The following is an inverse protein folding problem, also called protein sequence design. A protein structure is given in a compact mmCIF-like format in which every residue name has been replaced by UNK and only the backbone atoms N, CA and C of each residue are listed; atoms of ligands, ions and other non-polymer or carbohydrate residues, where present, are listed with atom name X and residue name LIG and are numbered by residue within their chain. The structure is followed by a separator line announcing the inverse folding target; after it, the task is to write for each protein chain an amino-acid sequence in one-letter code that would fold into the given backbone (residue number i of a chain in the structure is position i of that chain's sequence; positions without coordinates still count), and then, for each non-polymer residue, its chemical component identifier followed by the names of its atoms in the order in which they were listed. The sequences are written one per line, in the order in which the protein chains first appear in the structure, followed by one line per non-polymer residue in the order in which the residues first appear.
data_IF_351861969211
#
_entry.id   IF_351861969211
#
_cell.length_a   1.000
_cell.length_b   1.000
_cell.length_c   1.000
_cell.angle_alpha   90.00
_cell.angle_beta   90.00
_cell.angle_gamma   90.00
#
_symmetry.space_group_name_H-M   'P 1'
#
loop_
_entity.id
_entity.type
_entity.pdbx_description
1 polymer ?
#
# COMPACT_ATOMS: atom_id res chain seq x y z
N UNK A 1 -3.49 24.39 -9.40
CA UNK A 1 -4.28 24.42 -8.12
C UNK A 1 -3.16 24.25 -6.95
N UNK A 2 -3.26 24.55 -5.69
CA UNK A 2 -2.69 24.82 -4.71
C UNK A 2 -3.50 22.96 -3.62
N UNK A 3 -2.78 22.47 -4.01
CA UNK A 3 -2.87 21.03 -2.99
C UNK A 3 -2.99 21.17 -1.78
N UNK A 4 -2.45 22.03 -0.78
CA UNK A 4 -2.50 22.62 0.81
C UNK A 4 -3.61 23.39 0.99
N UNK A 5 -4.36 23.65 0.12
CA UNK A 5 -5.60 24.38 0.61
C UNK A 5 -6.71 23.98 0.30
N UNK A 6 -6.67 22.29 -0.24
CA UNK A 6 -8.29 21.48 -0.55
C UNK A 6 -8.60 21.22 0.59
N UNK A 7 -10.04 21.69 0.85
CA UNK A 7 -10.88 21.35 1.68
C UNK A 7 -10.95 19.79 2.58
N UNK A 8 -9.90 18.98 2.87
CA UNK A 8 -9.74 17.57 2.90
C UNK A 8 -10.44 17.66 4.83
N UNK A 9 -11.96 16.85 4.87
CA UNK A 9 -12.16 16.77 6.12
C UNK A 9 -11.30 16.11 7.10
N UNK A 10 -10.66 16.71 7.82
CA UNK A 10 -10.15 15.73 9.30
C UNK A 10 -10.26 14.58 9.60
N UNK A 11 -9.65 13.78 9.68
CA UNK A 11 -10.18 12.52 10.26
C UNK A 11 -10.48 12.65 11.46
N UNK A 12 -11.87 12.36 12.47
CA UNK A 12 -12.05 12.19 13.43
C UNK A 12 -12.87 11.17 14.45
N UNK A 13 -12.25 10.13 15.36
CA UNK A 13 -13.10 9.42 16.01
C UNK A 13 -13.75 9.23 17.42
N UNK A 14 -14.97 8.73 17.39
CA UNK A 14 -15.05 8.89 19.10
C UNK A 14 -14.51 8.40 19.93
N UNK A 15 -14.23 8.96 21.29
CA UNK A 15 -12.93 8.49 21.96
C UNK A 15 -12.89 7.33 22.97
N UNK A 16 -14.22 6.79 22.85
CA UNK A 16 -14.04 5.23 23.11
C UNK A 16 -13.33 3.72 21.80
N UNK A 17 -13.75 4.86 21.12
CA UNK A 17 -12.83 3.94 19.75
C UNK A 17 -11.48 4.50 19.43
N UNK A 18 -11.07 5.66 20.40
CA UNK A 18 -9.43 6.24 20.21
C UNK A 18 -8.76 4.97 21.02
N UNK A 19 -9.06 3.66 21.31
CA UNK A 19 -8.02 3.10 22.09
C UNK A 19 -7.09 2.57 20.86
N UNK A 20 -6.16 2.27 21.21
CA UNK A 20 -5.07 1.70 20.18
C UNK A 20 -4.77 0.73 19.29
N UNK A 21 -5.33 -0.27 20.57
CA UNK A 21 -5.60 -1.73 19.57
C UNK A 21 -7.13 -1.98 18.79
N UNK A 22 -7.56 -1.44 19.31
CA UNK A 22 -9.10 -1.19 18.20
C UNK A 22 -9.47 -0.79 17.06
N UNK A 23 -9.17 0.20 16.93
CA UNK A 23 -8.51 0.83 15.26
C UNK A 23 -7.70 0.20 14.39
N UNK A 24 -6.79 -0.80 15.03
CA UNK A 24 -6.18 -1.27 13.93
C UNK A 24 -7.06 -2.93 13.18
N UNK A 25 -7.60 -3.32 14.80
CA UNK A 25 -8.24 -4.86 14.52
C UNK A 25 -9.35 -4.55 13.96
N UNK A 26 -10.58 -3.47 14.57
CA UNK A 26 -11.87 -3.40 14.39
C UNK A 26 -12.14 -3.33 12.76
N UNK A 27 -10.94 -2.93 12.01
CA UNK A 27 -11.41 -2.72 10.24
C UNK A 27 -11.45 -4.66 10.02
N UNK A 28 -11.40 -5.17 10.70
CA UNK A 28 -11.38 -6.51 10.10
C UNK A 28 -12.91 -6.93 10.10
N UNK A 29 -13.67 -6.50 10.78
CA UNK A 29 -14.66 -7.08 11.62
C UNK A 29 -16.17 -5.89 10.85
N UNK A 30 -15.54 -4.94 10.29
CA UNK A 30 -16.66 -4.29 9.30
C UNK A 30 -16.65 -5.14 8.09
N UNK A 31 -17.34 -6.29 8.01
CA UNK A 31 -18.17 -6.25 6.42
C UNK A 31 -18.39 -5.75 6.19
N UNK A 32 -17.66 -5.25 5.01
CA UNK A 32 -18.41 -4.76 3.36
C UNK A 32 -18.50 -5.79 2.32
N UNK A 33 -19.23 -5.64 1.44
CA UNK A 33 -20.29 -6.96 0.48
C UNK A 33 -18.60 -6.91 -0.17
N UNK A 34 -18.49 -7.58 -0.98
CA UNK A 34 -17.08 -7.97 -1.66
C UNK A 34 -17.63 -7.06 -3.37
N UNK A 35 -16.99 -6.56 -3.74
CA UNK A 35 -17.29 -5.94 -5.24
C UNK A 35 -17.21 -6.61 -6.70
N UNK A 36 -17.47 -6.75 -7.26
CA UNK A 36 -17.93 -7.43 -8.10
C UNK A 36 -16.53 -7.56 -9.32
N UNK A 37 -15.29 -8.00 -8.48
CA UNK A 37 -14.25 -7.95 -8.89
C UNK A 37 -14.23 -8.90 -10.10
N UNK A 38 -13.70 -8.54 -11.47
CA UNK A 38 -13.16 -9.25 -12.72
C UNK A 38 -11.55 -9.24 -12.33
N UNK A 39 -10.97 -10.16 -12.03
CA UNK A 39 -9.71 -10.66 -12.21
C UNK A 39 -9.02 -10.93 -13.72
N UNK A 40 -7.64 -10.31 -14.07
CA UNK A 40 -7.17 -10.58 -15.07
C UNK A 40 -5.72 -11.18 -14.12
N UNK A 41 -4.94 -12.06 -14.86
CA UNK A 41 -3.72 -12.87 -14.28
C UNK A 41 -2.93 -11.72 -15.83
N UNK A 42 -1.30 -11.38 -15.20
CA UNK A 42 -0.71 -10.35 -15.84
C UNK A 42 1.06 -10.87 -15.72
N UNK A 43 1.55 -11.34 -17.00
CA UNK A 43 3.10 -11.47 -16.23
C UNK A 43 3.80 -10.40 -15.57
N UNK A 44 4.32 -10.34 -14.20
CA UNK A 44 5.47 -9.77 -13.39
C UNK A 44 5.98 -8.90 -14.44
N UNK A 45 7.09 -8.07 -13.88
CA UNK A 45 8.30 -7.97 -14.86
C UNK A 45 9.53 -8.58 -15.32
N UNK A 46 9.33 -9.66 -14.87
CA UNK A 46 10.23 -10.67 -15.25
C UNK A 46 9.60 -11.50 -16.19
N UNK A 47 8.80 -11.32 -16.32
CA UNK A 47 7.88 -12.33 -17.22
C UNK A 47 8.00 -13.91 -16.76
N UNK A 48 8.23 -14.14 -15.57
CA UNK A 48 8.87 -15.65 -14.60
C UNK A 48 7.57 -15.85 -14.03
N UNK A 49 6.59 -14.95 -14.00
CA UNK A 49 5.44 -15.42 -12.82
C UNK A 49 4.24 -14.50 -13.57
N UNK A 50 2.60 -14.92 -12.93
CA UNK A 50 1.86 -14.20 -12.98
C UNK A 50 1.60 -13.11 -11.61
N UNK A 51 0.96 -11.83 -11.96
CA UNK A 51 0.40 -11.55 -10.49
C UNK A 51 -1.27 -10.98 -11.18
N UNK A 52 -2.35 -11.26 -10.11
CA UNK A 52 -3.91 -10.72 -10.11
C UNK A 52 -3.77 -9.24 -10.36
N UNK A 53 -4.76 -8.65 -11.01
CA UNK A 53 -5.03 -7.39 -11.43
C UNK A 53 -6.64 -7.42 -11.25
N UNK A 54 -7.06 -7.34 -9.84
CA UNK A 54 -9.04 -7.06 -9.48
C UNK A 54 -9.33 -6.00 -9.94
N UNK A 55 -10.31 -5.82 -11.28
CA UNK A 55 -10.99 -4.93 -11.61
C UNK A 55 -12.05 -4.36 -11.19
N UNK A 56 -12.59 -3.12 -10.74
CA UNK A 56 -13.81 -3.22 -10.73
C UNK A 56 -14.32 -2.11 -11.62
N UNK A 57 -15.25 -2.31 -12.43
CA UNK A 57 -15.76 -1.26 -14.06
C UNK A 57 -16.91 -0.20 -12.78
N UNK A 58 -16.57 0.76 -13.52
CA UNK A 58 -17.88 1.54 -13.45
C UNK A 58 -19.30 1.76 -13.82
N UNK A 59 -19.22 0.99 -15.00
CA UNK A 59 -20.82 0.44 -15.74
C UNK A 59 -20.90 -1.23 -15.57
N UNK A 60 -21.95 -1.32 -16.40
CA UNK A 60 -22.42 -3.02 -16.21
C UNK A 60 -21.68 -3.98 -17.14
N UNK A 61 -21.14 -3.10 -18.21
CA UNK A 61 -21.09 -3.63 -19.02
C UNK A 61 -19.79 -4.50 -18.84
N UNK A 62 -18.77 -4.12 -17.90
CA UNK A 62 -17.15 -4.27 -17.99
C UNK A 62 -16.50 -3.91 -18.65
N UNK A 63 -16.46 -2.99 -19.22
CA UNK A 63 -15.50 -2.54 -20.29
C UNK A 63 -14.69 -1.02 -19.42
N UNK A 64 -13.72 -0.60 -20.05
CA UNK A 64 -13.13 0.51 -19.28
C UNK A 64 -14.10 1.85 -19.76
N UNK A 65 -14.10 2.69 -18.96
CA UNK A 65 -14.39 3.97 -18.67
C UNK A 65 -13.77 4.90 -18.96
N UNK A 66 -12.68 5.28 -19.83
CA UNK A 66 -11.57 6.49 -20.46
C UNK A 66 -11.97 7.44 -20.23
N UNK A 67 -13.31 8.13 -19.64
CA UNK A 67 -13.36 9.72 -19.76
C UNK A 67 -13.23 9.75 -18.42
N UNK A 68 -12.45 8.95 -17.61
CA UNK A 68 -12.09 9.34 -15.89
C UNK A 68 -10.72 8.48 -15.48
N UNK A 69 -9.63 8.97 -14.99
CA UNK A 69 -8.69 8.44 -14.37
C UNK A 69 -8.92 6.97 -14.21
N UNK A 70 -8.21 5.77 -14.32
CA UNK A 70 -8.04 4.89 -13.86
C UNK A 70 -7.69 4.65 -12.50
N UNK A 71 -8.39 4.48 -11.30
CA UNK A 71 -7.71 4.34 -10.10
C UNK A 71 -7.14 3.19 -9.55
N UNK A 72 -6.08 2.85 -9.19
CA UNK A 72 -5.46 1.78 -8.97
C UNK A 72 -4.81 2.21 -7.45
N UNK A 73 -4.97 0.87 -6.80
CA UNK A 73 -4.65 0.28 -5.61
C UNK A 73 -3.07 -0.81 -5.03
N UNK A 74 -2.21 -0.48 -4.80
CA UNK A 74 -1.13 -1.67 -4.33
C UNK A 74 -1.37 -1.48 -2.82
N UNK A 75 -1.76 -3.08 -2.68
CA UNK A 75 -1.81 -3.31 -0.68
C UNK A 75 -0.52 -2.91 -0.40
N UNK A 76 -1.00 -3.40 1.19
CA UNK A 76 0.06 -3.45 2.86
C UNK A 76 1.04 -4.94 1.98
N UNK A 77 1.84 -5.18 3.65
CA UNK A 77 2.58 -6.55 3.42
C UNK A 77 1.11 -7.98 3.60
N UNK A 78 1.42 -8.92 2.65
CA UNK A 78 0.48 -10.10 2.64
C UNK A 78 -1.11 -9.38 2.49
N UNK A 79 -1.37 -8.26 1.61
CA UNK A 79 -2.59 -7.84 1.79
C UNK A 79 -3.14 -8.18 0.17
N UNK A 80 -4.44 -7.59 -0.14
CA UNK A 80 -5.20 -8.36 -0.99
C UNK A 80 -6.47 -7.54 -1.66
N UNK A 81 -6.96 -7.69 -2.66
CA UNK A 81 -7.92 -6.89 -3.23
C UNK A 81 -9.37 -7.79 -1.77
N UNK A 82 -9.66 -8.64 -0.95
CA UNK A 82 -10.18 -8.86 0.00
C UNK A 82 -9.89 -7.88 1.50
N UNK A 83 -8.54 -7.85 1.32
CA UNK A 83 -8.38 -5.97 2.30
C UNK A 83 -9.51 -5.34 2.65
N UNK A 84 -9.86 -4.75 3.44
CA UNK A 84 -10.76 -3.86 3.69
C UNK A 84 -10.98 -2.81 3.49
N UNK A 85 -9.62 -1.98 3.19
CA UNK A 85 -9.52 -0.49 2.71
C UNK A 85 -9.09 -1.06 0.88
N UNK A 86 -9.16 -2.18 0.58
CA UNK A 86 -9.09 -2.32 -0.97
C UNK A 86 -10.89 -1.98 -1.38
N UNK A 87 -11.46 -3.37 -0.97
CA UNK A 87 -12.89 -3.46 -0.68
C UNK A 87 -13.61 -2.09 -0.81
N UNK A 88 -13.00 -1.36 0.59
CA UNK A 88 -13.75 -0.15 0.72
C UNK A 88 -13.16 1.14 -0.60
N UNK A 89 -12.06 1.13 -1.17
CA UNK A 89 -11.31 1.78 -2.04
C UNK A 89 -12.55 1.59 -3.51
N UNK A 90 -12.68 0.36 -3.88
CA UNK A 90 -13.23 -0.52 -4.75
C UNK A 90 -14.37 0.24 -5.30
N UNK A 91 -15.46 0.14 -3.68
CA UNK A 91 -16.61 0.62 -3.27
C UNK A 91 -16.76 1.51 -3.91
N UNK A 92 -15.95 3.05 -3.41
CA UNK A 92 -16.10 4.82 -3.58
C UNK A 92 -15.52 4.71 -5.05
N UNK A 93 -14.63 4.34 -5.17
CA UNK A 93 -14.16 3.81 -7.08
C UNK A 93 -15.61 3.90 -7.49
N UNK A 94 -16.26 2.96 -7.81
CA UNK A 94 -17.81 1.91 -8.60
C UNK A 94 -18.33 3.11 -8.22
N UNK A 95 -18.71 3.98 -7.04
CA UNK A 95 -19.70 5.30 -6.53
C UNK A 95 -20.00 6.52 -7.66
N UNK A 96 -18.72 6.66 -7.82
CA UNK A 96 -17.98 8.01 -7.95
C UNK A 96 -17.86 7.59 -10.06
N UNK A 97 -18.10 6.57 -10.24
CA UNK A 97 -17.89 6.16 -11.69
C UNK A 97 -16.73 6.36 -12.38
N UNK A 98 -15.49 6.06 -11.60
CA UNK A 98 -14.11 5.36 -11.80
C UNK A 98 -14.05 4.04 -11.53
N UNK A 99 -13.01 3.09 -12.99
CA UNK A 99 -12.78 1.96 -12.55
C UNK A 99 -11.83 2.18 -11.51
N UNK A 100 -11.48 1.20 -11.04
CA UNK A 100 -10.30 0.46 -9.96
C UNK A 100 -9.99 -0.80 -10.54
N UNK A 101 -8.49 -0.92 -10.33
CA UNK A 101 -8.04 -2.14 -9.92
C UNK A 101 -6.59 -2.32 -8.57
N UNK A 102 -7.21 -3.47 -8.17
CA UNK A 102 -6.29 -4.04 -6.92
C UNK A 102 -5.18 -4.38 -7.57
N UNK A 103 -4.01 -3.86 -7.69
CA UNK A 103 -3.15 -4.84 -8.27
C UNK A 103 -1.95 -5.64 -6.88
N UNK A 104 -1.98 -7.10 -7.11
CA UNK A 104 -1.15 -7.36 -6.60
C UNK A 104 0.15 -7.44 -6.46
N UNK A 105 0.96 -7.91 -5.71
CA UNK A 105 2.31 -8.36 -5.86
C UNK A 105 2.38 -9.82 -5.90
N UNK A 106 3.80 -10.13 -5.95
CA UNK A 106 3.68 -11.77 -6.32
C UNK A 106 3.79 -12.30 -5.72
N UNK A 107 2.91 -13.66 -5.48
CA UNK A 107 2.32 -14.34 -4.46
C UNK A 107 1.43 -14.24 -3.66
N UNK A 108 0.62 -12.77 -4.27
CA UNK A 108 -0.06 -12.40 -3.10
C UNK A 108 -1.77 -12.51 -4.13
N UNK A 109 -2.91 -12.10 -3.42
CA UNK A 109 -3.99 -12.50 -4.22
C UNK A 109 -4.51 -14.22 -4.48
N UNK A 110 -4.08 -14.91 -3.97
CA UNK A 110 -4.24 -16.12 -4.19
C UNK A 110 -3.13 -16.91 -5.59
N UNK A 111 -2.43 -16.29 -6.13
CA UNK A 111 -1.52 -16.67 -7.53
C UNK A 111 -0.26 -16.99 -7.02
N UNK A 112 0.01 -18.10 -6.57
CA UNK A 112 1.21 -18.16 -6.88
C UNK A 112 2.68 -17.53 -7.43
N UNK A 113 3.26 -17.91 -6.49
CA UNK A 113 4.90 -17.34 -7.42
C UNK A 113 5.85 -18.53 -7.31
N UNK A 114 6.00 -18.08 -9.09
CA UNK A 114 6.81 -19.47 -9.68
C UNK A 114 8.31 -17.76 -10.69
N UNK A 115 8.01 -17.27 -9.58
CA UNK A 115 10.01 -16.18 -9.93
C UNK A 115 10.57 -16.72 -8.74
N UNK A 116 12.25 -16.49 -9.09
CA UNK A 116 12.83 -16.83 -8.42
C UNK A 116 12.80 -15.39 -7.19
N UNK A 117 12.40 -14.14 -7.56
CA UNK A 117 12.13 -13.36 -6.74
C UNK A 117 10.49 -12.74 -6.35
N UNK A 118 10.91 -12.37 -4.64
CA UNK A 118 9.55 -12.15 -4.72
C UNK A 118 9.48 -10.27 -4.58
N UNK A 119 8.44 -10.10 -3.87
CA UNK A 119 8.07 -8.60 -4.16
C UNK A 119 8.52 -8.00 -2.46
N UNK A 120 8.91 -6.52 -2.97
CA UNK A 120 9.59 -6.02 -1.83
C UNK A 120 9.32 -4.91 -1.37
N UNK A 121 9.80 -3.63 -0.39
CA UNK A 121 8.61 -2.44 -0.18
C UNK A 121 9.91 -1.29 -1.31
N UNK A 122 10.77 -1.90 -2.15
CA UNK A 122 11.36 -1.16 -2.58
C UNK A 122 11.20 -1.08 -4.14
N UNK A 123 10.05 -2.47 -4.73
CA UNK A 123 9.99 -3.05 -6.02
C UNK A 123 9.54 -1.60 -6.86
N UNK A 124 10.25 -0.48 -7.14
CA UNK A 124 9.62 0.25 -8.45
C UNK A 124 9.82 0.29 -9.19
N UNK A 125 10.43 -0.37 -9.94
CA UNK A 125 10.80 -1.25 -11.47
C UNK A 125 9.78 -2.23 -11.52
N UNK A 126 8.79 -2.99 -10.61
CA UNK A 126 7.18 -3.69 -10.74
C UNK A 126 6.25 -2.50 -10.73
N UNK A 127 6.42 -1.38 -10.48
CA UNK A 127 5.52 -0.39 -10.24
C UNK A 127 5.54 0.33 -11.34
N UNK A 128 6.83 0.36 -12.29
CA UNK A 128 6.94 1.08 -13.57
C UNK A 128 5.88 -0.15 -14.53
N UNK A 129 6.66 -0.79 -14.71
CA UNK A 129 5.90 -2.46 -15.13
C UNK A 129 4.66 -2.17 -15.34
N UNK A 130 3.67 -2.47 -14.00
CA UNK A 130 2.18 -2.26 -13.76
C UNK A 130 1.98 -1.02 -14.32
N UNK A 131 2.17 0.08 -14.35
CA UNK A 131 1.80 1.08 -14.73
C UNK A 131 1.68 1.32 -16.43
N UNK A 132 2.84 1.04 -16.63
CA UNK A 132 2.52 0.14 -18.27
C UNK A 132 1.97 -0.62 -18.60
N UNK A 133 1.56 -1.37 -18.42
CA UNK A 133 0.44 -2.57 -18.59
C UNK A 133 -0.44 -2.14 -18.81
N UNK A 134 -1.34 -0.84 -17.57
CA UNK A 134 -2.38 -0.69 -17.56
C UNK A 134 -2.33 0.38 -18.43
N UNK A 135 -1.43 1.43 -18.89
CA UNK A 135 -1.21 2.06 -20.17
C UNK A 135 -1.84 1.25 -21.30
N UNK A 136 -0.58 0.53 -21.62
CA UNK A 136 -0.91 -0.20 -22.91
C UNK A 136 -1.46 -1.55 -23.51
N UNK A 137 -1.85 -2.14 -22.47
CA UNK A 137 -2.86 -3.16 -22.62
C UNK A 137 -4.06 -3.03 -22.34
N UNK A 138 -4.47 -2.03 -21.17
CA UNK A 138 -5.63 -1.89 -20.91
C UNK A 138 -6.14 -0.44 -21.67
N UNK A 139 -5.42 0.14 -22.12
CA UNK A 139 -5.51 1.76 -23.09
C UNK A 139 -5.85 2.97 -21.79
N UNK A 140 -5.60 2.52 -20.69
CA UNK A 140 -6.30 4.02 -19.61
C UNK A 140 -4.59 4.91 -19.81
N UNK A 141 -5.27 5.96 -20.61
CA UNK A 141 -4.33 7.19 -20.78
C UNK A 141 -3.68 7.91 -19.28
N UNK A 142 -5.12 8.02 -18.46
CA UNK A 142 -5.11 8.80 -17.02
C UNK A 142 -5.01 8.05 -16.10
N UNK A 143 -3.97 7.96 -15.08
CA UNK A 143 -4.20 7.21 -14.19
C UNK A 143 -4.00 7.64 -12.62
N UNK A 144 -4.76 7.80 -11.50
CA UNK A 144 -4.41 8.10 -10.33
C UNK A 144 -4.05 6.90 -9.25
N UNK A 145 -3.12 7.00 -8.12
CA UNK A 145 -2.91 5.80 -7.46
C UNK A 145 -2.84 6.16 -6.08
N UNK A 146 -3.39 4.91 -5.45
CA UNK A 146 -3.07 4.74 -3.97
C UNK A 146 -2.44 3.65 -3.38
N UNK A 147 -1.95 4.18 -2.45
CA UNK A 147 -0.70 2.91 -1.60
C UNK A 147 -0.95 2.69 0.14
N UNK A 148 -1.17 1.44 0.01
CA UNK A 148 -1.42 1.36 1.80
C UNK A 148 0.12 0.78 2.31
N UNK A 149 0.76 1.18 3.65
CA UNK A 149 1.92 0.39 4.27
C UNK A 149 2.63 0.30 3.14
N UNK A 150 3.19 -1.01 3.07
CA UNK A 150 4.14 -1.54 2.52
C UNK A 150 3.83 -1.18 0.91
N UNK A 151 2.85 -0.98 0.03
CA UNK A 151 2.55 -0.74 -1.24
C UNK A 151 2.58 0.87 -1.34
N UNK A 152 2.47 1.57 -0.28
CA UNK A 152 2.60 3.37 0.06
C UNK A 152 3.72 3.60 0.30
N UNK A 153 4.61 2.66 0.51
CA UNK A 153 5.96 3.28 0.73
C UNK A 153 6.61 2.66 -0.80
N UNK A 154 5.92 2.03 -1.34
CA UNK A 154 6.64 1.33 -3.06
C UNK A 154 6.00 2.46 -3.83
N UNK A 155 4.79 3.11 -3.85
CA UNK A 155 3.99 4.37 -4.11
C UNK A 155 5.09 5.52 -4.32
N UNK A 156 5.01 5.67 -2.74
CA UNK A 156 5.89 7.01 -2.39
C UNK A 156 7.50 7.23 -3.37
N UNK A 157 7.85 6.24 -2.85
CA UNK A 157 9.40 5.87 -3.79
C UNK A 157 9.40 5.92 -5.11
N UNK A 158 8.69 5.50 -5.86
CA UNK A 158 8.05 5.66 -6.75
C UNK A 158 7.61 7.07 -7.90
N UNK A 159 7.07 7.65 -6.86
CA UNK A 159 6.28 9.03 -7.30
C UNK A 159 7.69 10.11 -7.21
N UNK A 160 8.73 9.63 -6.11
CA UNK A 160 10.10 10.30 -5.87
C UNK A 160 11.08 10.40 -6.97
N UNK A 161 10.86 8.48 -7.50
CA UNK A 161 12.21 8.35 -8.48
C UNK A 161 12.24 8.45 -9.94
N UNK A 162 10.27 8.73 -10.18
CA UNK A 162 10.07 9.01 -11.49
C UNK A 162 9.83 10.39 -11.33
N UNK A 163 9.37 11.01 -10.71
CA UNK A 163 9.62 12.58 -10.98
C UNK A 163 8.08 13.00 -11.69
N UNK A 164 8.38 13.84 -12.65
CA UNK A 164 7.36 14.12 -14.15
C UNK A 164 7.20 12.55 -14.72
N UNK A 165 7.77 12.21 -15.11
CA UNK A 165 7.83 11.17 -15.54
C UNK A 165 6.99 9.66 -15.28
N UNK A 166 6.92 10.04 -13.85
CA UNK A 166 5.54 9.18 -12.87
C UNK A 166 4.21 9.15 -14.08
N UNK A 167 3.87 7.60 -13.99
CA UNK A 167 2.58 7.48 -14.83
C UNK A 167 1.01 7.92 -14.28
N UNK A 168 1.24 8.13 -12.94
CA UNK A 168 -0.35 8.44 -12.54
C UNK A 168 0.10 10.29 -12.15
N UNK A 169 -1.19 10.85 -12.60
CA UNK A 169 -1.57 12.44 -12.23
C UNK A 169 -1.50 12.60 -10.85
N UNK A 170 -1.95 12.10 -9.99
CA UNK A 170 -1.79 12.21 -8.42
C UNK A 170 -1.73 10.41 -7.63
N UNK A 171 -1.37 11.33 -6.37
CA UNK A 171 -0.90 9.42 -5.77
C UNK A 171 -1.49 10.20 -4.14
N UNK A 172 -1.96 9.32 -3.57
CA UNK A 172 -2.42 8.55 -2.14
C UNK A 172 -1.53 7.91 -1.65
N UNK A 173 -0.63 7.91 -0.52
CA UNK A 173 -0.11 7.40 0.30
C UNK A 173 -0.20 7.22 1.72
N UNK A 174 -1.20 5.82 2.38
CA UNK A 174 -1.69 5.70 3.08
C UNK A 174 -0.53 5.25 4.07
N UNK A 175 -0.34 5.22 5.63
CA UNK A 175 -0.30 4.51 6.73
C UNK A 175 1.71 3.97 6.43
N UNK A 176 2.18 4.96 5.58
CA UNK A 176 3.59 4.87 4.69
C UNK A 176 4.72 4.63 5.74
N UNK A 177 5.28 3.48 5.79
CA UNK A 177 6.76 3.36 6.37
C UNK A 177 7.82 3.89 5.78
N UNK A 178 7.88 5.20 5.65
CA UNK A 178 8.66 6.16 4.75
C UNK A 178 10.40 5.84 5.09
N UNK A 179 10.40 5.72 6.26
CA UNK A 179 11.74 5.55 6.75
C UNK A 179 11.45 3.41 7.31
N UNK A 180 12.16 2.75 6.42
CA UNK A 180 11.74 1.04 6.82
C UNK A 180 12.72 1.11 8.12
N UNK A 181 13.87 1.66 8.13
CA UNK A 181 15.02 1.01 9.38
C UNK A 181 14.32 1.65 10.82
N UNK A 182 13.47 2.55 11.02
CA UNK A 182 13.04 2.88 11.91
C UNK A 182 11.39 2.67 12.27
N UNK A 183 10.92 2.27 11.29
CA UNK A 183 9.60 1.46 10.90
C UNK A 183 9.98 -0.17 11.72
N UNK A 184 11.22 -1.12 11.24
CA UNK A 184 11.42 -2.09 11.87
C UNK A 184 11.41 -1.99 12.95
N UNK A 185 12.59 -0.79 13.26
CA UNK A 185 12.50 -0.87 14.91
C UNK A 185 11.28 -0.79 15.91
N UNK A 186 10.14 0.01 15.34
CA UNK A 186 9.24 0.13 15.75
C UNK A 186 8.44 -1.66 16.42
N UNK A 187 8.54 -1.91 15.32
CA UNK A 187 7.79 -3.51 15.07
C UNK A 187 8.59 -4.64 16.50
N UNK A 188 9.59 -3.91 16.93
CA UNK A 188 9.84 -4.75 18.03
C UNK A 188 9.08 -4.20 19.61
N UNK A 189 7.98 -3.16 18.95
CA UNK A 189 7.38 -2.98 20.70
C UNK A 189 6.77 -4.08 20.99
N UNK A 190 6.18 -4.05 22.63
CA UNK A 190 5.89 -5.09 22.64
C UNK A 190 4.51 -5.68 22.58
N UNK A 191 3.18 -5.08 21.97
CA UNK A 191 2.23 -5.45 21.63
C UNK A 191 2.45 -5.93 19.31
N UNK A 192 3.68 -4.99 19.22
CA UNK A 192 3.81 -5.21 17.58
C UNK A 192 4.18 -6.47 17.59
N UNK A 193 5.63 -6.64 18.45
CA UNK A 193 6.26 -8.20 18.58
C UNK A 193 5.32 -9.49 18.27
N UNK A 194 4.09 -9.28 19.35
CA UNK A 194 3.39 -10.77 19.83
C UNK A 194 1.62 -10.68 19.00
N UNK A 195 1.66 -9.51 18.73
CA UNK A 195 0.14 -9.45 17.96
C UNK A 195 0.26 -9.59 16.41
N UNK A 196 1.25 -8.57 15.92
CA UNK A 196 1.47 -8.31 14.74
C UNK A 196 2.36 -9.12 13.52
N UNK A 197 3.59 -8.68 14.28
CA UNK A 197 4.72 -9.50 13.86
C UNK A 197 4.36 -11.32 13.15
N UNK A 198 3.56 -11.67 13.95
CA UNK A 198 3.46 -13.42 13.95
C UNK A 198 2.37 -13.21 13.06
N UNK A 199 1.20 -12.18 12.69
CA UNK A 199 -0.12 -12.65 11.75
C UNK A 199 1.02 -12.09 10.65
N UNK A 200 1.94 -10.94 10.29
CA UNK A 200 2.78 -10.71 8.87
C UNK A 200 3.66 -11.69 8.65
N UNK A 201 4.36 -12.22 9.79
CA UNK A 201 5.52 -13.03 9.64
C UNK A 201 5.46 -14.53 9.13
N UNK A 202 4.38 -15.02 9.46
CA UNK A 202 4.01 -16.40 9.02
C UNK A 202 3.79 -16.47 7.76
N UNK A 203 2.92 -15.97 6.93
CA UNK A 203 2.58 -16.04 5.39
C UNK A 203 3.74 -15.46 4.98
N UNK A 204 4.65 -14.77 5.25
CA UNK A 204 6.14 -14.69 4.14
C UNK A 204 7.08 -16.43 4.60
N UNK A 205 7.11 -16.95 6.03
CA UNK A 205 7.93 -18.03 5.82
C UNK A 205 7.26 -19.02 4.83
N UNK A 206 5.83 -19.34 5.09
CA UNK A 206 5.36 -20.20 4.10
C UNK A 206 5.68 -20.32 2.68
N UNK A 207 5.95 -18.60 2.47
CA UNK A 207 5.76 -18.60 0.61
C UNK A 207 7.22 -18.72 0.77
N UNK A 208 8.13 -18.82 1.49
CA UNK A 208 9.81 -18.48 1.21
C UNK A 208 10.32 -20.33 1.96
N UNK A 209 9.30 -20.76 2.42
CA UNK A 209 9.66 -22.50 2.67
C UNK A 209 9.23 -23.46 1.16
N UNK A 210 8.74 -22.80 0.52
CA UNK A 210 8.03 -22.93 -0.86
C UNK A 210 9.33 -22.90 -1.66
N UNK A 211 10.58 -22.01 -1.60
CA UNK A 211 11.66 -21.73 -2.43
C UNK A 211 12.82 -21.98 -2.01
N UNK A 212 13.19 -22.55 -0.83
CA UNK A 212 14.74 -22.50 -0.07
C UNK A 212 14.67 -24.10 0.04
N UNK A 213 15.68 -24.68 -0.51
CA UNK A 213 16.08 -26.48 -0.16
C UNK A 213 17.52 -26.05 0.71
N UNK A 214 17.82 -25.14 0.85
CA UNK A 214 19.39 -25.33 1.50
C UNK A 214 18.49 -25.26 3.09
N UNK A 215 19.50 -26.33 3.57
CA UNK A 215 19.05 -27.03 5.63
C UNK A 215 19.16 -25.92 6.18
N UNK A 216 20.20 -25.56 6.12
CA UNK A 216 21.12 -24.15 6.86
C UNK A 216 20.04 -23.32 6.93
N UNK A 217 19.55 -22.64 6.08
CA UNK A 217 18.78 -21.44 5.68
C UNK A 217 16.97 -21.51 5.76
N UNK A 218 16.93 -23.45 5.79
CA UNK A 218 15.11 -23.62 6.65
C UNK A 218 15.73 -23.29 8.20
N UNK A 219 16.32 -24.16 8.68
CA UNK A 219 16.63 -23.96 10.34
C UNK A 219 16.90 -22.57 10.71
N UNK A 220 17.57 -21.63 9.90
CA UNK A 220 17.63 -20.27 10.47
C UNK A 220 16.63 -19.94 10.22
N UNK A 221 15.60 -19.86 9.38
CA UNK A 221 13.97 -19.30 9.01
C UNK A 221 13.03 -19.83 10.02
N UNK A 222 13.10 -21.04 10.82
CA UNK A 222 12.40 -21.73 11.55
C UNK A 222 12.51 -21.28 13.19
N UNK A 223 13.55 -20.88 13.15
CA UNK A 223 14.00 -19.81 14.90
C UNK A 223 13.79 -18.98 14.93
N UNK A 224 13.05 -17.93 13.39
CA UNK A 224 13.17 -16.47 13.53
C UNK A 224 12.07 -15.99 13.95
N UNK A 225 11.57 -15.00 14.30
CA UNK A 225 10.36 -14.18 15.31
C UNK A 225 10.29 -12.93 14.88
N UNK A 226 11.05 -12.16 13.95
CA UNK A 226 10.92 -10.80 13.91
C UNK A 226 11.01 -10.27 12.50
N UNK A 227 10.40 -9.42 11.89
CA UNK A 227 10.21 -9.42 10.06
C UNK A 227 11.97 -8.83 10.20
N UNK A 228 12.54 -8.11 10.42
CA UNK A 228 13.72 -7.57 10.16
C UNK A 228 15.16 -8.87 10.24
N UNK A 229 14.78 -10.12 10.95
CA UNK A 229 15.47 -10.99 11.05
C UNK A 229 15.44 -12.29 9.51
N UNK A 230 13.84 -11.60 8.80
CA UNK A 230 13.14 -12.38 7.41
C UNK A 230 14.11 -11.68 6.79
N UNK A 231 13.99 -10.66 6.90
CA UNK A 231 14.36 -9.22 5.77
C UNK A 231 16.18 -9.91 6.13
N UNK A 232 16.38 -9.97 6.86
CA UNK A 232 18.51 -10.23 6.70
C UNK A 232 18.46 -11.32 6.47
N UNK A 233 17.77 -12.28 6.85
CA UNK A 233 18.29 -13.72 5.68
C UNK A 233 17.69 -14.38 5.19
N UNK A 234 16.65 -13.63 4.38
CA UNK A 234 15.70 -13.49 2.65
C UNK A 234 15.74 -12.88 1.77
N UNK A 235 15.07 -11.94 2.45
CA UNK A 235 14.06 -11.11 1.56
C UNK A 235 15.73 -10.15 1.18
N UNK A 236 16.70 -9.79 2.21
CA UNK A 236 18.23 -8.75 1.36
C UNK A 236 18.93 -9.35 0.50
N UNK A 237 19.80 -10.44 0.60
CA UNK A 237 20.17 -11.66 0.05
C UNK A 237 19.35 -11.58 -1.39
N UNK A 238 18.55 -12.07 -1.62
CA UNK A 238 17.51 -12.55 -2.77
C UNK A 238 17.53 -11.32 -3.45
N UNK A 239 17.34 -10.41 -3.02
CA UNK A 239 17.22 -9.26 -4.01
C UNK A 239 18.33 -8.10 -4.07
N UNK A 240 19.69 -9.01 -3.62
CA UNK A 240 20.82 -8.19 -3.98
C UNK A 240 21.29 -7.08 -2.90
N UNK A 241 20.79 -6.38 -1.63
CA UNK A 241 20.76 -5.93 -1.00
C UNK A 241 21.78 -6.29 -0.42
N UNK A 242 22.00 -7.15 -0.19
CA UNK A 242 23.41 -8.07 0.94
C UNK A 242 22.77 -8.36 2.37
N UNK A 243 22.39 -7.30 2.75
CA UNK A 243 21.93 -6.81 4.45
C UNK A 243 20.47 -6.69 4.04
N UNK A 244 20.00 -6.53 5.64
CA UNK A 244 18.66 -5.94 5.83
C UNK A 244 18.76 -4.75 6.48
N UNK A 245 19.92 -4.20 6.97
CA UNK A 245 20.29 -2.62 6.59
C UNK A 245 19.95 -1.97 5.36
N UNK A 246 21.23 -2.33 4.35
CA UNK A 246 21.10 -2.15 3.45
C UNK A 246 19.80 -1.81 2.40
N UNK A 247 19.05 -2.90 2.39
CA UNK A 247 17.54 -3.45 2.09
C UNK A 247 16.72 -2.01 2.30
N UNK A 248 16.52 -1.59 4.21
CA UNK A 248 16.10 -0.65 4.58
C UNK A 248 16.28 0.77 4.21
N UNK A 249 17.51 1.07 4.05
CA UNK A 249 18.45 2.56 4.02
C UNK A 249 17.82 2.66 2.15
N UNK A 250 18.09 0.94 1.31
CA UNK A 250 17.60 2.05 -0.27
C UNK A 250 16.37 1.67 -0.53
N UNK A 251 15.49 0.88 -0.22
CA UNK A 251 14.54 0.44 -0.01
C UNK A 251 13.12 1.82 1.00
N UNK A 252 13.58 2.78 1.64
CA UNK A 252 12.63 3.26 2.07
C UNK A 252 12.29 4.60 1.20
N UNK A 253 11.18 5.15 1.06
CA UNK A 253 10.82 6.22 0.22
C UNK A 253 11.07 7.54 1.13
N UNK A 254 11.60 7.83 2.23
CA UNK A 254 11.71 8.69 2.96
C UNK A 254 13.20 10.21 2.04
N UNK A 255 13.82 9.75 1.61
CA UNK A 255 14.88 10.13 1.15
C UNK A 255 14.61 10.84 0.00
N UNK A 256 13.93 10.60 -0.99
CA UNK A 256 13.57 11.08 -2.18
C UNK A 256 11.58 11.73 -2.40
N UNK A 257 11.34 11.85 -0.98
CA UNK A 257 10.20 12.14 -0.81
C UNK A 257 10.20 13.73 -1.42
N UNK A 258 11.46 14.50 -1.40
CA UNK A 258 11.74 15.71 -1.84
C UNK A 258 11.28 16.12 -3.48
N UNK A 259 11.84 14.71 -4.02
CA UNK A 259 11.80 14.49 -5.46
C UNK A 259 9.99 14.31 -6.12
N UNK A 260 9.58 14.47 -5.92
CA UNK A 260 7.85 14.26 -6.00
C UNK A 260 7.46 15.77 -7.10
N UNK A 261 7.30 15.60 -8.05
CA UNK A 261 6.42 16.63 -8.86
C UNK A 261 4.95 16.47 -9.03
N UNK A 262 4.71 15.96 -8.79
CA UNK A 262 3.03 14.93 -9.23
C UNK A 262 2.50 15.85 -7.76
N UNK A 263 0.93 16.28 -7.94
CA UNK A 263 0.34 16.17 -6.67
C UNK A 263 0.17 14.82 -5.73
N UNK A 264 0.48 14.83 -4.41
CA UNK A 264 0.79 13.68 -3.06
C UNK A 264 0.24 14.09 -1.91
N UNK A 265 -0.73 13.32 -1.78
CA UNK A 265 -1.22 12.98 -0.35
C UNK A 265 -1.08 12.29 0.41
N UNK A 266 -0.11 12.52 1.72
CA UNK A 266 0.40 11.67 2.72
C UNK A 266 -0.75 11.31 3.60
N UNK A 267 -1.55 10.80 4.03
CA UNK A 267 -1.85 10.23 4.76
C UNK A 267 -1.55 8.81 6.13
N UNK A 268 -1.52 9.82 7.30
CA UNK A 268 -1.10 8.81 8.13
C UNK A 268 -0.85 9.23 9.76
N UNK A 269 -1.50 8.14 10.85
CA UNK A 269 -2.15 9.04 12.08
C UNK A 269 -0.77 8.43 13.06
N UNK A 270 -0.58 9.16 14.23
CA UNK A 270 0.42 9.78 14.65
C UNK A 270 0.52 8.72 15.92
N UNK A 271 -0.88 7.83 16.31
CA UNK A 271 -0.39 6.59 17.12
C UNK A 271 -0.37 5.17 16.30
N UNK A 272 -0.20 5.23 15.17
CA UNK A 272 0.44 3.99 13.93
C UNK A 272 1.28 3.21 15.10
N UNK A 273 1.11 2.22 15.31
CA UNK A 273 1.86 1.05 15.80
C UNK A 273 3.39 0.80 14.76
N UNK A 274 3.14 0.91 13.84
CA UNK A 274 4.34 0.00 12.78
C UNK A 274 5.14 0.73 12.31
N UNK A 275 4.51 2.42 12.57
CA UNK A 275 5.53 3.15 11.97
C UNK A 275 6.66 4.34 13.10
N UNK A 276 7.71 4.35 12.27
CA UNK A 276 8.99 4.80 12.99
C UNK A 276 8.67 6.24 12.99
N UNK A 277 9.80 6.84 12.18
CA UNK A 277 9.79 8.50 11.86
C UNK A 277 8.60 8.55 10.70
N UNK A 278 7.82 9.55 10.76
CA UNK A 278 7.20 10.55 10.08
C UNK A 278 7.66 11.12 9.41
N UNK A 279 7.26 11.38 8.15
CA UNK A 279 7.58 12.61 7.00
C UNK A 279 7.65 13.89 8.04
N UNK A 280 8.27 14.83 7.77
CA UNK A 280 7.99 16.59 7.89
C UNK A 280 8.18 17.13 6.43
N UNK A 281 7.28 18.46 6.59
CA UNK A 281 7.38 19.62 5.41
C UNK A 281 8.84 19.50 5.05
N UNK A 282 9.64 19.23 5.71
CA UNK A 282 10.76 19.80 5.48
C UNK A 282 11.62 18.62 4.48
N UNK A 283 10.62 17.23 4.90
CA UNK A 283 11.02 16.19 3.94
C UNK A 283 11.05 16.25 2.84
N UNK A 284 9.44 16.87 2.29
CA UNK A 284 8.78 16.65 1.26
C UNK A 284 9.31 17.96 0.06
N UNK A 285 8.71 17.40 -1.38
CA UNK A 285 8.32 18.65 -1.41
C UNK A 285 7.42 19.71 -2.07
N UNK A 286 6.48 20.56 -2.73
CA UNK A 286 5.92 21.43 -2.55
C UNK A 286 4.30 20.65 -2.87
N UNK A 287 5.00 19.80 -3.81
CA UNK A 287 3.67 18.86 -4.45
C UNK A 287 3.43 18.11 -3.08
N UNK A 288 3.57 17.92 -2.04
CA UNK A 288 3.64 17.06 -1.20
C UNK A 288 2.68 17.50 -0.03
N UNK A 289 1.39 16.95 0.32
CA UNK A 289 0.87 17.41 1.31
C UNK A 289 0.71 16.34 2.62
N UNK A 290 0.96 16.75 3.68
CA UNK A 290 0.65 15.62 4.64
C UNK A 290 -0.79 15.95 5.54
N UNK A 291 -1.11 15.08 5.53
CA UNK A 291 -2.44 14.82 6.27
C UNK A 291 -2.11 13.79 7.22
N UNK A 292 -2.26 14.48 8.72
CA UNK A 292 -1.75 13.63 9.89
C UNK A 292 -3.11 13.85 11.04
N UNK A 293 -3.70 12.90 11.21
CA UNK A 293 -4.59 12.67 12.64
C UNK A 293 -4.16 11.80 13.90
N UNK A 294 -4.48 12.59 14.78
CA UNK A 294 -4.29 11.90 16.27
C UNK A 294 -4.18 10.64 16.48
N UNK A 295 -5.44 10.63 16.15
CA UNK A 295 -5.90 8.68 15.62
C UNK A 295 -5.85 8.20 14.33
N UNK A 296 -6.42 6.93 14.53
CA UNK A 296 -6.40 6.68 13.19
C UNK A 296 -5.53 5.15 13.33
N UNK A 297 -4.43 4.51 13.50
CA UNK A 297 -3.65 3.29 13.76
C UNK A 297 -3.20 3.11 12.22
N UNK A 298 -2.94 1.59 12.03
CA UNK A 298 -2.50 0.96 10.82
C UNK A 298 -3.64 0.87 10.31
N UNK A 299 -4.10 1.97 9.15
CA UNK A 299 -4.63 1.46 8.26
C UNK A 299 -6.19 1.31 8.81
N UNK A 300 -7.12 2.14 10.12
CA UNK A 300 -7.86 1.79 11.00
C UNK A 300 -9.13 2.64 10.39
N UNK A 301 -8.59 4.09 10.87
CA UNK A 301 -9.09 5.20 10.27
C UNK A 301 -11.05 4.90 10.38
N UNK A 302 -11.72 4.50 11.87
CA UNK A 302 -12.55 3.68 11.92
C UNK A 302 -13.25 5.03 12.36
N UNK A 303 -14.73 5.21 11.79
CA UNK A 303 -15.29 6.39 11.73
C UNK A 303 -16.66 5.59 12.67
N UNK A 304 -17.70 6.38 13.53
CA UNK A 304 -18.75 6.49 13.69
C UNK A 304 -20.14 7.39 12.76
N UNK A 305 -20.66 6.85 12.15
CA UNK A 305 -21.69 7.54 11.33
C UNK A 305 -22.68 6.64 11.43
N UNK A 306 -23.74 7.87 11.73
CA UNK A 306 -25.62 7.38 11.82
C UNK A 306 -25.54 5.99 12.56
N UNK A 307 -24.92 6.24 14.47
CA UNK A 307 -24.58 4.70 14.88
C UNK A 307 -24.02 3.33 14.34
N UNK A 308 -23.57 3.69 13.11
CA UNK A 308 -23.09 2.71 12.31
C UNK A 308 -21.06 2.92 12.34
N UNK A 309 -20.69 1.85 12.30
CA UNK A 309 -19.02 1.59 12.14
C UNK A 309 -18.97 1.68 10.48
N UNK A 310 -18.03 2.61 10.39
CA UNK A 310 -17.51 2.51 8.77
C UNK A 310 -16.23 3.02 8.35
N UNK A 311 -15.48 2.43 7.89
CA UNK A 311 -13.90 3.06 6.86
C UNK A 311 -14.05 3.73 5.53
N UNK A 312 -14.78 4.19 5.61
CA UNK A 312 -15.08 5.11 4.57
C UNK A 312 -14.27 6.42 4.54
N UNK A 313 -13.95 7.01 5.65
CA UNK A 313 -12.55 8.43 5.62
C UNK A 313 -11.96 8.20 4.66
N UNK A 314 -11.06 6.96 4.65
CA UNK A 314 -9.85 6.64 3.98
C UNK A 314 -10.43 6.92 2.25
N UNK A 315 -11.06 6.12 2.32
CA UNK A 315 -11.57 6.32 0.31
C UNK A 315 -12.25 7.94 -0.21
N UNK A 316 -12.81 8.23 0.66
CA UNK A 316 -13.61 9.54 0.79
C UNK A 316 -12.64 10.66 0.47
N UNK A 317 -11.35 10.44 1.38
CA UNK A 317 -10.56 11.56 1.72
C UNK A 317 -9.70 11.40 0.08
N UNK A 318 -9.13 10.17 -0.40
CA UNK A 318 -8.42 9.95 -1.08
C UNK A 318 -9.26 10.59 -2.48
N UNK A 319 -10.23 9.99 -2.84
CA UNK A 319 -11.36 10.08 -3.78
C UNK A 319 -11.67 12.09 -4.29
N UNK A 320 -11.69 12.40 -3.45
CA UNK A 320 -12.02 14.08 -2.90
C UNK A 320 -10.55 14.63 -3.20
N UNK A 321 -9.22 14.25 -3.02
CA UNK A 321 -7.95 14.96 -3.27
C UNK A 321 -7.41 14.36 -4.80
N UNK A 322 -8.02 12.98 -5.80
CA UNK A 322 -8.40 12.47 -7.07
C UNK A 322 -8.93 13.37 -8.21
N UNK A 323 -9.83 14.11 -6.92
CA UNK A 323 -10.76 15.36 -8.21
C UNK A 323 -10.54 16.30 -8.31
N UNK A 324 -9.75 16.74 -7.21
CA UNK A 324 -9.25 17.52 -6.97
C UNK A 324 -8.02 18.02 -7.74
N UNK A 325 -7.31 16.97 -8.47
CA UNK A 325 -6.01 17.34 -8.59
C UNK A 325 -6.37 17.09 -10.15
N UNK A 326 -7.54 16.22 -11.06
CA UNK A 326 -7.56 15.58 -12.17
C UNK A 326 -8.84 16.65 -12.90
N UNK A 327 -9.46 16.98 -12.64
CA UNK A 327 -11.03 17.87 -12.97
C UNK A 327 -10.27 19.61 -12.73
#
# INVERSE_FOLDING_TARGET
MNIHQLPLTPFRTPFFLANPHVQTILPKFIKLPKPNYQRHLNPDRTGTTQVAYDFVFANTENQPNLDKPLAVMFHGLEGSSDSHYAIAFAHQAHRLGYDAVIVHFRGCGGVDNTSELDYNAGDTAEAVHMFNLLKTQYGYSRIVASGVSLGANMLARYMGEQGDAAACEAAVVISAPVDLTTSAKAMHRFVAKRVYTPYLLNPLLQKAFKKVDEPALINALKNIKMIDEFDELYTAPRHGFGTGANYYIQASALPVLKNITKPTLIITAKDDPFLGILATQADVSPCVRLLYSQHGRHVGFVQLQNKKLNVNWLPSTSFKFFQACTD
#
